data_IF_049331927441
#
_entry.id   IF_049331927441
#
_cell.length_a   1.000
_cell.length_b   1.000
_cell.length_c   1.000
_cell.angle_alpha   90.00
_cell.angle_beta   90.00
_cell.angle_gamma   90.00
#
_symmetry.space_group_name_H-M   'P 1'
#
loop_
_entity.id
_entity.type
_entity.pdbx_description
1 polymer ?
#
# COMPACT_ATOMS: atom_id res chain seq x y z
N UNK A 1 0.39 10.34 6.28
CA UNK A 1 0.42 9.15 7.65
C UNK A 1 -0.96 8.66 7.36
N UNK A 2 -1.10 7.21 8.53
CA UNK A 2 -2.61 7.21 8.71
C UNK A 2 -3.87 7.72 8.88
N UNK A 3 -3.67 8.81 9.63
CA UNK A 3 -4.29 10.05 10.18
C UNK A 3 -4.99 10.60 9.11
N UNK A 4 -4.21 11.18 8.33
CA UNK A 4 -4.63 12.15 7.15
C UNK A 4 -5.50 11.51 6.19
N UNK A 5 -5.40 9.75 6.06
CA UNK A 5 -6.00 9.26 5.52
C UNK A 5 -7.33 9.13 5.71
N UNK A 6 -7.56 8.93 6.92
CA UNK A 6 -8.81 7.84 7.91
C UNK A 6 -9.69 9.33 8.05
N UNK A 7 -8.72 10.36 8.20
CA UNK A 7 -9.68 11.48 8.91
C UNK A 7 -9.71 12.95 7.68
N UNK A 8 -9.85 12.58 6.51
CA UNK A 8 -10.14 13.47 4.91
C UNK A 8 -11.22 12.84 4.17
N UNK A 9 -12.58 13.05 4.49
CA UNK A 9 -13.79 12.01 3.62
C UNK A 9 -13.24 12.90 2.69
N UNK A 10 -13.00 13.73 2.02
CA UNK A 10 -12.84 14.18 0.72
C UNK A 10 -11.92 13.47 -0.24
N UNK A 11 -10.71 12.96 0.68
CA UNK A 11 -9.59 12.44 0.11
C UNK A 11 -9.87 10.86 -0.63
N UNK A 12 -10.74 10.16 0.76
CA UNK A 12 -11.27 8.52 0.46
C UNK A 12 -12.31 8.60 -0.54
N UNK A 13 -13.50 9.31 -0.22
CA UNK A 13 -14.61 9.26 -1.09
C UNK A 13 -14.00 10.19 -2.46
N UNK A 14 -12.79 10.50 -2.68
CA UNK A 14 -12.55 10.79 -3.92
C UNK A 14 -12.66 9.54 -5.16
N UNK A 15 -13.11 9.68 -6.63
CA UNK A 15 -13.14 8.86 -7.28
C UNK A 15 -11.44 8.21 -7.48
N UNK A 16 -11.55 7.26 -7.87
CA UNK A 16 -10.29 6.73 -8.21
C UNK A 16 -9.23 6.42 -7.02
N UNK A 17 -9.35 6.98 -5.71
CA UNK A 17 -8.33 7.09 -5.00
C UNK A 17 -8.00 5.73 -4.15
N UNK A 18 -7.21 5.32 -3.95
CA UNK A 18 -6.72 4.29 -3.40
C UNK A 18 -5.77 4.59 -3.00
N UNK A 19 -5.33 3.16 -1.61
CA UNK A 19 -4.02 3.12 -1.11
C UNK A 19 -3.92 1.68 -0.37
N UNK A 20 -2.75 1.56 -0.47
CA UNK A 20 -1.93 0.50 -0.02
C UNK A 20 -1.17 0.68 1.21
N UNK A 21 -1.22 0.38 2.69
CA UNK A 21 -0.09 0.23 3.70
C UNK A 21 1.28 -0.44 3.28
N UNK A 22 2.09 0.06 2.96
CA UNK A 22 3.81 0.08 2.90
C UNK A 22 3.55 -1.33 1.98
N UNK A 23 4.44 -1.21 0.89
CA UNK A 23 5.42 -1.63 0.49
C UNK A 23 6.38 -1.49 0.40
N UNK A 24 7.29 -2.30 0.80
CA UNK A 24 9.02 -1.42 1.53
C UNK A 24 9.65 -2.66 1.07
N UNK A 25 9.78 -2.44 -0.45
CA UNK A 25 10.79 -3.22 -1.75
C UNK A 25 12.20 -3.04 -1.50
N UNK A 26 13.01 -3.97 -1.25
CA UNK A 26 14.52 -3.42 -1.23
C UNK A 26 15.30 -4.26 -2.93
N UNK A 27 15.65 -3.22 -3.70
CA UNK A 27 16.10 -3.90 -4.76
C UNK A 27 17.61 -4.26 -4.33
N UNK A 28 17.62 -4.74 -5.48
CA UNK A 28 19.22 -5.62 -5.63
C UNK A 28 20.07 -4.53 -5.74
N UNK A 29 21.44 -4.78 -4.89
CA UNK A 29 22.46 -3.67 -5.17
C UNK A 29 21.88 -2.33 -4.56
N UNK A 30 20.96 -2.18 -3.91
CA UNK A 30 20.55 -1.32 -2.75
C UNK A 30 22.18 -0.95 -2.00
N UNK A 31 22.29 0.00 -1.63
CA UNK A 31 23.32 0.65 -1.24
C UNK A 31 23.50 -0.36 0.47
N UNK A 32 22.25 -0.39 0.93
CA UNK A 32 22.41 -1.14 2.42
C UNK A 32 22.41 -2.67 2.08
N UNK A 33 23.05 -3.57 1.32
CA UNK A 33 23.45 -4.41 0.61
C UNK A 33 24.85 -4.81 0.63
N UNK A 34 25.92 -3.30 0.77
CA UNK A 34 27.16 -3.34 0.44
C UNK A 34 27.06 -2.97 2.33
N UNK A 35 26.88 -2.27 2.80
CA UNK A 35 27.51 -2.17 4.25
C UNK A 35 25.75 -2.03 5.46
N UNK A 36 25.36 -3.36 5.70
CA UNK A 36 24.20 -4.07 6.33
C UNK A 36 24.19 -3.14 7.82
N UNK A 37 25.14 -3.12 8.00
CA UNK A 37 25.73 -2.83 9.28
C UNK A 37 25.29 -1.16 10.05
N UNK A 38 25.93 -0.63 9.14
CA UNK A 38 26.12 0.82 8.67
C UNK A 38 24.42 1.17 9.33
N UNK A 39 23.36 0.19 8.59
CA UNK A 39 21.89 1.16 8.66
C UNK A 39 21.63 0.27 9.68
N UNK A 40 22.16 -0.23 10.56
CA UNK A 40 21.48 -1.60 11.95
C UNK A 40 20.87 -2.50 11.08
N UNK A 41 21.15 -3.19 9.83
CA UNK A 41 20.57 -4.68 9.62
C UNK A 41 21.52 -5.46 10.23
N UNK A 42 21.11 -6.44 10.83
CA UNK A 42 21.68 -7.74 11.57
C UNK A 42 22.35 -8.91 10.46
N UNK A 43 21.17 -9.31 9.51
CA UNK A 43 21.51 -10.12 8.69
C UNK A 43 20.35 -9.75 7.34
N UNK A 44 20.93 -10.23 5.99
CA UNK A 44 19.95 -10.09 5.19
C UNK A 44 19.73 -11.79 4.74
N UNK A 45 18.54 -12.00 4.44
CA UNK A 45 18.29 -13.67 3.83
C UNK A 45 17.63 -13.27 2.75
N UNK A 46 18.15 -14.36 1.59
CA UNK A 46 17.52 -14.56 0.54
C UNK A 46 16.83 -15.83 0.33
N UNK A 47 15.36 -16.07 -0.11
CA UNK A 47 15.07 -17.78 -0.10
C UNK A 47 15.99 -18.02 -1.60
N UNK A 48 16.22 -19.54 -1.44
CA UNK A 48 17.09 -19.39 -2.36
C UNK A 48 16.09 -20.41 -3.49
N UNK A 49 15.23 -20.44 -3.09
CA UNK A 49 14.19 -21.26 -4.09
C UNK A 49 13.78 -20.10 -5.02
N UNK A 50 13.90 -18.83 -5.21
CA UNK A 50 13.43 -17.82 -5.81
C UNK A 50 14.35 -17.06 -6.72
N UNK A 51 14.54 -17.57 -7.60
CA UNK A 51 15.63 -17.32 -8.93
C UNK A 51 15.74 -16.05 -9.49
N UNK A 52 14.79 -15.37 -9.31
CA UNK A 52 14.91 -13.78 -9.33
C UNK A 52 14.84 -13.06 -8.67
N UNK A 53 14.96 -13.53 -7.24
CA UNK A 53 14.82 -13.02 -5.62
C UNK A 53 14.13 -11.49 -5.82
N UNK A 54 13.46 -11.43 -6.01
CA UNK A 54 12.73 -9.83 -6.22
C UNK A 54 12.54 -9.35 -4.69
N UNK A 55 12.48 -10.48 -3.50
CA UNK A 55 12.02 -9.74 -2.13
C UNK A 55 13.82 -10.63 -1.20
N UNK A 56 13.73 -9.77 -0.44
CA UNK A 56 14.75 -10.38 0.72
C UNK A 56 13.63 -10.00 1.89
N UNK A 57 14.45 -10.85 3.18
CA UNK A 57 13.99 -10.80 4.44
C UNK A 57 15.22 -10.35 5.46
N UNK A 58 14.84 -8.91 5.63
CA UNK A 58 15.95 -8.94 6.77
C UNK A 58 15.89 -8.75 8.41
N UNK A 59 16.76 -8.67 9.06
CA UNK A 59 16.80 -8.92 10.14
C UNK A 59 17.44 -6.96 11.30
N UNK A 60 16.84 -6.87 11.71
CA UNK A 60 17.31 -5.30 12.15
C UNK A 60 17.75 -5.63 13.61
N UNK A 61 19.26 -5.03 13.85
CA UNK A 61 19.51 -4.47 15.53
C UNK A 61 18.86 -4.22 16.47
N UNK A 62 17.63 -3.12 16.20
CA UNK A 62 16.63 -2.68 16.84
C UNK A 62 15.60 -1.78 16.19
N UNK A 63 14.68 -1.56 17.02
CA UNK A 63 13.53 -1.21 16.30
C UNK A 63 12.51 -2.25 16.77
N UNK A 64 10.99 -2.14 16.35
CA UNK A 64 9.82 -3.20 16.25
C UNK A 64 10.64 -4.44 16.19
N UNK A 65 10.17 -5.69 16.69
CA UNK A 65 10.05 -6.98 16.89
C UNK A 65 9.04 -7.27 15.46
N UNK A 66 9.20 -8.51 14.62
CA UNK A 66 8.48 -8.70 14.26
C UNK A 66 6.99 -9.18 14.70
N UNK A 67 7.00 -9.45 15.72
CA UNK A 67 5.50 -9.63 16.53
C UNK A 67 4.59 -8.11 16.23
N UNK A 68 5.69 -7.05 16.49
CA UNK A 68 5.45 -5.95 16.70
C UNK A 68 5.17 -4.95 15.05
N UNK A 69 5.50 -5.18 14.51
CA UNK A 69 5.39 -4.23 13.39
C UNK A 69 4.40 -4.98 12.34
N UNK A 70 4.09 -6.53 12.80
CA UNK A 70 2.99 -7.01 12.29
C UNK A 70 1.64 -6.68 13.04
N UNK A 71 1.86 -6.58 14.50
CA UNK A 71 0.70 -6.14 15.20
C UNK A 71 0.48 -4.36 14.31
N UNK A 72 1.39 -3.80 14.40
CA UNK A 72 1.02 -2.17 13.83
C UNK A 72 0.30 -2.53 12.10
N UNK A 73 1.05 -2.95 11.48
CA UNK A 73 1.08 -3.28 10.08
C UNK A 73 -0.76 -3.87 10.02
N UNK A 74 -1.03 -4.86 10.94
CA UNK A 74 -2.59 -4.99 10.73
C UNK A 74 -3.33 -3.68 11.51
N UNK A 75 -2.87 -3.10 12.35
CA UNK A 75 -3.42 -2.01 12.76
C UNK A 75 -3.39 -0.98 12.09
N UNK A 76 -2.74 -0.42 11.08
CA UNK A 76 -3.08 0.65 10.03
C UNK A 76 -3.57 0.08 8.91
N UNK A 77 -3.33 -1.22 8.93
CA UNK A 77 -4.18 -2.44 7.41
C UNK A 77 -5.74 -1.95 8.00
N UNK A 78 -6.11 -2.89 8.70
CA UNK A 78 -7.45 -2.31 9.55
C UNK A 78 -8.41 -1.01 9.26
N UNK A 79 -7.55 -0.24 10.32
CA UNK A 79 -8.15 1.46 9.95
C UNK A 79 -8.15 2.30 8.82
N UNK A 80 -7.22 1.82 7.42
CA UNK A 80 -7.31 2.16 6.71
C UNK A 80 -8.38 1.44 5.61
N UNK A 81 -8.99 -0.19 5.78
CA UNK A 81 -10.08 -0.63 4.77
C UNK A 81 -11.00 -0.57 5.23
N UNK A 82 -11.60 0.21 6.60
CA UNK A 82 -12.50 0.96 7.21
C UNK A 82 -12.99 2.18 6.23
N UNK A 83 -12.18 2.85 5.52
CA UNK A 83 -12.48 4.15 4.49
C UNK A 83 -12.23 3.87 3.23
N UNK A 84 -11.11 3.00 3.26
CA UNK A 84 -10.74 2.88 1.82
C UNK A 84 -11.26 1.45 1.53
N UNK A 85 -12.19 1.91 0.05
CA UNK A 85 -12.57 0.60 -0.53
C UNK A 85 -11.11 -0.13 -1.18
N UNK A 86 -11.14 -1.30 -0.90
CA UNK A 86 -9.57 -2.35 -1.63
C UNK A 86 -10.13 -2.56 -2.99
N UNK A 87 -10.25 -1.76 -3.64
CA UNK A 87 -10.69 -1.89 -5.21
C UNK A 87 -9.98 -3.17 -5.57
N UNK A 88 -10.24 -4.07 -6.22
CA UNK A 88 -9.55 -5.71 -6.18
C UNK A 88 -8.11 -5.59 -6.76
N UNK A 89 -7.22 -6.25 -6.08
CA UNK A 89 -5.76 -6.17 -6.18
C UNK A 89 -5.24 -6.30 -7.56
N UNK A 90 -5.93 -6.79 -8.28
CA UNK A 90 -5.77 -7.48 -9.87
C UNK A 90 -6.37 -7.12 -11.08
N UNK A 91 -6.94 -5.62 -11.33
CA UNK A 91 -7.24 -5.20 -12.19
C UNK A 91 -5.47 -4.26 -12.79
N UNK A 92 -5.84 -4.92 -14.25
CA UNK A 92 -4.49 -4.04 -14.20
C UNK A 92 -4.78 -2.79 -14.51
N UNK A 93 -3.60 -2.03 -14.25
CA UNK A 93 -3.70 -0.43 -13.89
C UNK A 93 -4.70 0.31 -15.63
N UNK A 94 -4.94 -0.73 -16.74
CA UNK A 94 -5.93 -0.47 -17.71
C UNK A 94 -7.45 -0.37 -17.19
N UNK A 95 -7.65 -1.33 -16.50
CA UNK A 95 -8.49 -2.25 -16.31
C UNK A 95 -9.36 -0.96 -14.68
N UNK A 96 -8.54 -0.62 -13.98
CA UNK A 96 -8.83 0.10 -13.13
C UNK A 96 -9.03 1.62 -13.47
N UNK A 97 -8.66 2.10 -14.89
CA UNK A 97 -8.37 3.32 -15.48
C UNK A 97 -9.71 3.27 -16.20
N UNK A 98 -10.43 2.40 -16.68
CA UNK A 98 -11.22 1.42 -18.08
C UNK A 98 -12.39 1.96 -16.52
N UNK A 99 -12.48 1.22 -14.97
CA UNK A 99 -13.86 1.30 -14.52
C UNK A 99 -14.24 2.84 -13.91
N UNK A 100 -12.47 3.63 -13.53
CA UNK A 100 -12.65 5.00 -13.25
C UNK A 100 -13.41 6.03 -14.74
N UNK A 101 -12.75 5.78 -15.57
CA UNK A 101 -13.91 6.19 -16.71
C UNK A 101 -14.94 5.82 -17.24
N UNK A 102 -15.52 4.73 -16.90
CA UNK A 102 -17.51 4.31 -16.82
C UNK A 102 -17.86 5.05 -16.07
N UNK A 103 -17.28 4.82 -14.78
CA UNK A 103 -18.54 5.55 -13.65
C UNK A 103 -18.19 7.34 -13.92
N UNK A 104 -17.18 7.50 -14.05
CA UNK A 104 -16.92 9.24 -14.31
C UNK A 104 -18.61 9.53 -16.06
N UNK A 105 -18.50 8.47 -16.50
CA UNK A 105 -19.88 9.01 -17.80
C UNK A 105 -21.00 8.65 -17.15
N UNK A 106 -20.96 7.50 -16.23
CA UNK A 106 -22.28 7.22 -15.46
C UNK A 106 -23.10 8.00 -14.16
N UNK A 107 -21.85 9.44 -13.69
CA UNK A 107 -22.13 10.24 -13.02
C UNK A 107 -22.46 11.53 -13.77
N UNK A 108 -21.96 12.07 -14.87
CA UNK A 108 -22.73 12.89 -15.46
C UNK A 108 -23.49 12.66 -16.31
N UNK A 109 -24.45 11.35 -16.05
CA UNK A 109 -25.65 10.83 -16.81
C UNK A 109 -27.22 11.03 -16.05
N UNK A 110 -26.14 11.14 -14.30
CA UNK A 110 -27.18 11.15 -13.27
C UNK A 110 -27.99 12.44 -13.59
N UNK A 111 -29.69 12.38 -13.45
CA UNK A 111 -30.24 13.82 -13.31
C UNK A 111 -30.17 14.57 -12.43
N UNK A 112 -29.78 15.85 -12.27
CA UNK A 112 -29.48 16.87 -10.76
C UNK A 112 -31.30 16.47 -10.29
N UNK A 113 -31.35 16.23 -9.24
CA UNK A 113 -32.23 16.36 -8.45
C UNK A 113 -33.32 17.82 -8.72
N UNK A 114 -34.30 17.97 -9.01
CA UNK A 114 -35.04 19.83 -9.16
C UNK A 114 -35.13 19.81 -7.49
N UNK A 115 -34.75 20.34 -6.70
CA UNK A 115 -34.98 21.40 -5.60
C UNK A 115 -36.68 21.77 -5.88
N UNK A 116 -36.95 21.20 -4.41
CA UNK A 116 -38.09 21.19 -4.03
C UNK A 116 -38.10 22.13 -2.66
#
# INVERSE_FOLDING_TARGET
TMNFIVENAKLHESFGFSCQPCLFDLEKEAPIMSDPAAYGIRRIMRPSSEDLSLGFFYEVQGGMTPDQAETLYQHVYERISEVVCELPFNYSMADGLLYIARAKEEAVQAPQPIGL
#
